data_IF_718136922596
#
_entry.id   IF_718136922596
#
_cell.length_a   1.000
_cell.length_b   1.000
_cell.length_c   1.000
_cell.angle_alpha   90.00
_cell.angle_beta   90.00
_cell.angle_gamma   90.00
#
_symmetry.space_group_name_H-M   'P 1'
#
loop_
_entity.id
_entity.type
_entity.pdbx_description
1 polymer ?
#
# COMPACT_ATOMS: atom_id res chain seq x y z
N UNK A 1 16.79 -38.08 -7.76
CA UNK A 1 15.68 -38.85 -7.19
C UNK A 1 14.62 -37.56 -7.13
N UNK A 2 13.64 -37.01 -7.72
CA UNK A 2 13.04 -35.59 -8.49
C UNK A 2 11.91 -36.24 -7.85
N UNK A 3 11.43 -35.45 -6.49
CA UNK A 3 9.85 -35.29 -5.90
C UNK A 3 8.79 -35.09 -6.71
N UNK A 4 8.25 -35.45 -8.07
CA UNK A 4 6.91 -34.63 -8.74
C UNK A 4 6.13 -34.68 -7.84
N UNK A 5 6.24 -32.90 -7.66
CA UNK A 5 4.87 -32.75 -6.84
C UNK A 5 3.17 -32.85 -7.49
N UNK A 6 2.89 -33.74 -6.89
CA UNK A 6 1.36 -33.99 -6.85
C UNK A 6 1.03 -32.92 -7.32
N UNK A 7 -0.08 -31.97 -8.11
CA UNK A 7 -0.57 -31.16 -8.38
C UNK A 7 -1.69 -31.56 -7.46
N UNK A 8 -2.11 -30.37 -7.02
CA UNK A 8 -3.72 -30.84 -5.76
C UNK A 8 -4.66 -30.01 -6.95
N UNK A 9 -5.17 -31.13 -7.72
CA UNK A 9 -6.46 -30.63 -8.78
C UNK A 9 -7.40 -29.94 -7.48
N UNK A 10 -7.24 -30.34 -6.25
CA UNK A 10 -8.66 -29.75 -5.31
C UNK A 10 -8.45 -28.33 -4.75
N UNK A 11 -6.94 -28.46 -4.63
CA UNK A 11 -6.85 -26.98 -4.06
C UNK A 11 -6.67 -25.93 -5.38
N UNK A 12 -6.26 -26.08 -6.30
CA UNK A 12 -6.45 -25.61 -7.80
C UNK A 12 -7.67 -25.08 -8.09
N UNK A 13 -8.41 -25.77 -8.03
CA UNK A 13 -10.40 -25.66 -8.21
C UNK A 13 -10.36 -24.74 -7.02
N UNK A 14 -9.90 -25.11 -6.11
CA UNK A 14 -10.58 -24.09 -4.55
C UNK A 14 -10.50 -22.72 -4.72
N UNK A 15 -8.82 -22.54 -5.22
CA UNK A 15 -8.11 -21.13 -5.53
C UNK A 15 -8.92 -20.46 -6.68
N UNK A 16 -9.12 -21.34 -7.75
CA UNK A 16 -9.73 -20.28 -8.90
C UNK A 16 -11.31 -20.23 -8.60
N UNK A 17 -12.10 -21.00 -7.45
CA UNK A 17 -13.05 -20.28 -7.45
C UNK A 17 -13.17 -19.56 -6.22
N UNK A 18 -12.17 -18.95 -5.38
CA UNK A 18 -11.83 -17.95 -4.36
C UNK A 18 -11.82 -16.65 -5.25
N UNK A 19 -10.52 -17.05 -6.66
CA UNK A 19 -10.30 -15.84 -7.38
C UNK A 19 -11.12 -14.95 -8.59
N UNK A 20 -12.37 -16.30 -8.35
CA UNK A 20 -13.62 -15.59 -9.30
C UNK A 20 -14.60 -14.92 -8.33
N UNK A 21 -14.53 -15.26 -7.32
CA UNK A 21 -15.00 -14.43 -6.20
C UNK A 21 -14.96 -13.13 -6.08
N UNK A 22 -13.20 -13.43 -6.12
CA UNK A 22 -12.81 -11.76 -5.25
C UNK A 22 -12.87 -10.86 -6.66
N UNK A 23 -12.90 -11.67 -8.07
CA UNK A 23 -13.27 -10.39 -9.06
C UNK A 23 -14.58 -9.99 -9.32
N UNK A 24 -15.67 -10.94 -8.84
CA UNK A 24 -16.91 -10.45 -8.14
C UNK A 24 -16.84 -9.31 -7.53
N UNK A 25 -16.23 -9.25 -6.05
CA UNK A 25 -15.87 -8.68 -5.34
C UNK A 25 -15.24 -7.07 -5.74
N UNK A 26 -14.74 -6.69 -6.98
CA UNK A 26 -13.87 -5.95 -7.44
C UNK A 26 -14.46 -5.18 -7.81
N UNK A 27 -15.64 -5.98 -9.17
CA UNK A 27 -16.77 -5.48 -9.81
C UNK A 27 -17.89 -5.28 -8.78
N UNK A 28 -17.65 -5.13 -7.87
CA UNK A 28 -19.13 -4.93 -6.85
C UNK A 28 -18.62 -3.47 -6.50
N UNK A 29 -17.20 -3.49 -5.78
CA UNK A 29 -17.21 -2.41 -5.28
C UNK A 29 -16.62 -0.85 -6.12
N UNK A 30 -16.38 -1.74 -7.13
CA UNK A 30 -15.85 -0.64 -8.65
C UNK A 30 -17.23 0.06 -8.64
N UNK A 31 -18.52 -0.59 -8.43
CA UNK A 31 -20.19 0.10 -8.69
C UNK A 31 -20.38 1.13 -7.63
N UNK A 32 -20.56 0.37 -6.37
CA UNK A 32 -20.73 0.66 -5.11
C UNK A 32 -20.23 1.60 -3.86
N UNK A 33 -19.25 1.43 -4.46
CA UNK A 33 -18.22 2.07 -3.07
C UNK A 33 -17.62 0.88 -1.67
N UNK A 34 -16.27 0.89 -1.41
CA UNK A 34 -15.64 -0.26 -0.79
C UNK A 34 -16.65 -0.42 0.61
N UNK A 35 -16.96 -0.19 0.95
CA UNK A 35 -17.84 0.00 2.48
C UNK A 35 -19.42 -0.64 2.05
N UNK A 36 -20.27 -0.55 1.20
CA UNK A 36 -21.37 -1.08 0.73
C UNK A 36 -21.08 -2.44 0.11
N UNK A 37 -20.08 -2.79 0.07
CA UNK A 37 -19.93 -4.43 -0.49
C UNK A 37 -21.19 -5.59 0.94
N UNK A 38 -22.58 -5.84 0.08
CA UNK A 38 -22.25 -7.21 0.74
C UNK A 38 -22.39 -8.30 0.53
N UNK A 39 -22.55 -9.36 1.39
CA UNK A 39 -22.21 -10.80 0.79
C UNK A 39 -23.93 -11.40 -0.24
N UNK A 40 -24.95 -10.66 0.19
CA UNK A 40 -25.84 -11.14 -0.70
C UNK A 40 -25.61 -10.79 -2.16
N UNK A 41 -25.63 -9.47 -2.23
CA UNK A 41 -24.18 -8.38 -3.85
C UNK A 41 -23.59 -9.51 -4.42
N UNK A 42 -23.02 -9.42 -3.47
CA UNK A 42 -21.37 -10.27 -3.56
C UNK A 42 -22.08 -11.80 -4.38
N UNK A 43 -22.39 -12.85 -4.10
CA UNK A 43 -23.30 -13.86 -4.01
C UNK A 43 -24.16 -13.73 -5.78
N UNK A 44 -25.21 -12.92 -5.79
CA UNK A 44 -25.73 -12.81 -6.65
C UNK A 44 -24.58 -11.87 -8.13
N UNK A 45 -23.77 -11.41 -7.65
CA UNK A 45 -22.25 -10.70 -8.67
C UNK A 45 -22.15 -11.92 -9.33
N UNK A 46 -21.41 -12.57 -8.05
CA UNK A 46 -20.75 -14.23 -8.26
C UNK A 46 -21.58 -15.20 -9.45
N UNK A 47 -22.62 -15.12 -9.08
CA UNK A 47 -23.52 -15.97 -9.74
C UNK A 47 -23.46 -17.43 -9.32
N UNK A 48 -23.67 -17.48 -7.81
CA UNK A 48 -23.41 -18.47 -6.35
C UNK A 48 -24.70 -17.69 -5.81
N UNK A 49 -25.17 -18.68 -4.64
CA UNK A 49 -25.33 -18.37 -3.38
C UNK A 49 -24.74 -17.70 -2.39
N UNK A 50 -25.46 -17.27 -1.42
CA UNK A 50 -24.69 -16.84 -0.03
C UNK A 50 -23.70 -18.15 0.77
N UNK A 51 -24.04 -19.11 0.93
CA UNK A 51 -24.20 -20.42 1.93
C UNK A 51 -22.80 -20.82 0.88
N UNK A 52 -22.74 -20.24 -0.36
CA UNK A 52 -21.62 -20.97 -1.38
C UNK A 52 -20.07 -19.76 -1.13
N UNK A 53 -20.73 -18.54 -0.88
CA UNK A 53 -19.55 -17.62 -0.49
C UNK A 53 -19.04 -17.98 0.78
N UNK A 54 -19.43 -18.56 1.59
CA UNK A 54 -18.85 -19.10 3.23
C UNK A 54 -18.22 -20.35 2.75
N UNK A 55 -18.50 -20.96 1.93
CA UNK A 55 -17.36 -22.55 1.57
C UNK A 55 -16.44 -22.18 1.50
N UNK A 56 -15.79 -21.02 0.79
CA UNK A 56 -14.63 -20.27 0.58
C UNK A 56 -14.06 -19.37 1.22
N UNK A 57 -15.04 -18.05 1.96
CA UNK A 57 -14.99 -17.51 2.84
C UNK A 57 -15.32 -17.23 4.14
N UNK A 58 -14.51 -17.61 5.40
CA UNK A 58 -15.18 -17.38 6.49
C UNK A 58 -15.70 -15.79 6.91
N UNK A 59 -15.33 -15.07 6.21
CA UNK A 59 -15.91 -14.17 6.62
C UNK A 59 -15.49 -12.73 5.80
N UNK A 60 -16.28 -11.69 5.57
CA UNK A 60 -16.83 -10.33 4.55
C UNK A 60 -14.89 -10.54 4.41
N UNK A 61 -14.47 -10.01 6.01
CA UNK A 61 -12.91 -9.71 6.14
C UNK A 61 -11.76 -10.67 5.36
N UNK A 62 -12.77 -11.75 5.21
CA UNK A 62 -11.41 -12.82 4.59
C UNK A 62 -11.59 -12.56 2.88
N UNK A 63 -12.96 -11.90 2.29
CA UNK A 63 -12.84 -11.30 1.29
C UNK A 63 -11.90 -10.24 1.19
N UNK A 64 -11.93 -9.47 2.07
CA UNK A 64 -11.17 -7.67 2.10
C UNK A 64 -9.71 -8.41 1.96
N UNK A 65 -9.47 -9.18 2.92
CA UNK A 65 -7.92 -9.34 2.97
C UNK A 65 -6.98 -10.12 1.64
N UNK A 66 -7.92 -11.17 1.30
CA UNK A 66 -8.07 -11.46 -0.39
C UNK A 66 -7.62 -10.36 -1.42
N UNK A 67 -8.47 -9.35 -1.31
CA UNK A 67 -8.33 -8.48 -2.23
C UNK A 67 -7.53 -7.70 -2.03
N UNK A 68 -6.94 -7.23 -0.69
CA UNK A 68 -5.87 -6.18 -0.32
C UNK A 68 -4.62 -6.94 -0.64
N UNK A 69 -4.32 -8.46 -0.71
CA UNK A 69 -3.04 -8.94 -1.11
C UNK A 69 -3.18 -8.48 -2.34
N UNK A 70 -4.32 -8.94 -3.43
CA UNK A 70 -4.05 -8.77 -4.63
C UNK A 70 -3.92 -7.39 -5.11
N UNK A 71 -4.50 -6.48 -4.51
CA UNK A 71 -4.10 -4.85 -4.26
C UNK A 71 -2.75 -4.44 -4.33
N UNK A 72 -1.66 -5.22 -3.35
CA UNK A 72 -1.01 -4.83 -2.65
C UNK A 72 0.17 -5.73 -3.33
N UNK A 73 0.31 -6.74 -4.30
CA UNK A 73 0.88 -7.43 -5.43
C UNK A 73 0.89 -6.95 -6.74
N UNK A 74 -0.22 -6.40 -7.23
CA UNK A 74 -0.55 -6.03 -7.82
C UNK A 74 0.39 -4.39 -8.31
N UNK A 75 0.34 -3.30 -6.99
CA UNK A 75 1.20 -2.09 -6.72
C UNK A 75 2.61 -2.31 -6.56
N UNK A 76 2.95 -3.68 -5.79
CA UNK A 76 4.31 -3.84 -5.73
C UNK A 76 5.23 -4.37 -6.98
N UNK A 77 4.28 -5.22 -8.43
CA UNK A 77 4.64 -5.16 -9.26
C UNK A 77 4.94 -3.86 -10.32
N UNK A 78 3.75 -2.84 -10.10
CA UNK A 78 4.02 -1.85 -10.50
C UNK A 78 4.95 -1.01 -10.46
N UNK A 79 5.38 -1.13 -9.10
CA UNK A 79 6.51 -0.09 -8.63
C UNK A 79 8.04 -0.79 -8.97
N UNK A 80 8.17 -2.09 -9.00
CA UNK A 80 9.41 -3.06 -9.43
C UNK A 80 9.10 -2.57 -10.90
N UNK A 81 8.67 -1.71 -12.00
CA UNK A 81 8.84 -1.90 -13.42
C UNK A 81 10.06 -1.42 -13.37
N UNK A 82 11.46 -1.62 -14.31
CA UNK A 82 12.30 -0.85 -14.01
C UNK A 82 12.32 0.62 -14.44
N UNK A 83 12.83 1.47 -14.68
CA UNK A 83 13.22 2.55 -15.13
C UNK A 83 14.06 2.80 -16.00
N UNK A 84 13.71 3.93 -17.11
CA UNK A 84 14.42 4.46 -18.71
C UNK A 84 15.81 5.33 -17.96
N UNK A 85 16.11 5.35 -16.75
CA UNK A 85 17.21 6.30 -16.13
C UNK A 85 17.87 5.09 -15.37
N UNK A 86 18.87 5.86 -15.04
CA UNK A 86 20.37 6.15 -14.15
C UNK A 86 20.09 6.94 -13.29
N UNK A 87 19.52 8.10 -13.69
CA UNK A 87 19.41 9.66 -13.14
C UNK A 87 18.73 9.33 -11.83
N UNK A 88 19.23 9.62 -10.37
CA UNK A 88 18.47 9.71 -9.30
C UNK A 88 17.44 10.25 -9.32
N UNK A 89 17.50 11.79 -9.41
CA UNK A 89 16.08 12.61 -9.56
C UNK A 89 15.08 12.25 -10.71
N UNK A 90 15.72 11.65 -11.87
CA UNK A 90 14.86 11.04 -12.57
C UNK A 90 14.33 9.86 -13.01
N UNK A 91 14.41 9.13 -11.72
CA UNK A 91 14.13 8.28 -11.87
C UNK A 91 13.38 8.62 -10.18
N UNK A 92 13.13 9.35 -9.08
CA UNK A 92 12.38 10.00 -7.97
C UNK A 92 10.97 10.10 -9.01
N UNK A 93 11.46 11.18 -9.64
CA UNK A 93 10.23 11.81 -10.40
C UNK A 93 9.08 10.44 -11.13
N UNK A 94 10.02 9.40 -12.25
CA UNK A 94 9.06 8.19 -12.31
C UNK A 94 8.55 7.21 -11.48
N UNK A 95 9.00 7.71 -10.31
CA UNK A 95 8.45 6.79 -9.22
C UNK A 95 6.85 7.57 -9.22
N UNK A 96 7.23 8.27 -8.59
CA UNK A 96 6.04 9.81 -8.04
C UNK A 96 5.14 9.58 -9.18
N UNK A 97 5.23 9.43 -10.59
CA UNK A 97 4.27 9.11 -11.83
C UNK A 97 3.52 8.21 -11.54
N UNK A 98 4.25 6.75 -11.49
CA UNK A 98 3.97 5.97 -11.45
C UNK A 98 3.08 5.36 -10.44
N UNK A 99 3.35 5.70 -8.91
CA UNK A 99 2.71 6.14 -7.98
C UNK A 99 1.26 6.46 -8.38
N UNK A 100 1.28 7.53 -8.49
CA UNK A 100 -0.24 8.52 -9.02
C UNK A 100 -0.97 8.25 -9.91
N UNK A 101 0.00 7.32 -11.06
CA UNK A 101 -0.99 6.85 -12.23
C UNK A 101 -1.38 5.47 -11.58
N UNK A 102 -1.07 4.68 -10.70
CA UNK A 102 -1.19 3.54 -10.15
C UNK A 102 -2.81 3.43 -9.20
N UNK A 103 -2.67 4.88 -8.22
CA UNK A 103 -3.74 4.76 -7.31
C UNK A 103 -4.68 5.80 -8.13
N UNK A 104 -4.34 6.60 -9.34
CA UNK A 104 -5.72 6.94 -9.75
C UNK A 104 -6.50 6.52 -10.67
N UNK A 105 -5.74 5.46 -11.10
CA UNK A 105 -6.00 4.42 -12.03
C UNK A 105 -7.74 3.53 -11.14
N UNK A 106 -7.29 3.63 -10.27
CA UNK A 106 -7.86 2.52 -9.71
C UNK A 106 -8.30 2.98 -8.08
N UNK A 107 -9.44 3.72 -8.01
CA UNK A 107 -9.76 4.83 -6.16
C UNK A 107 -10.29 3.71 -5.34
N UNK A 108 -11.18 2.81 -5.69
CA UNK A 108 -10.99 1.40 -5.27
C UNK A 108 -10.07 0.97 -4.70
N UNK A 109 -8.82 0.25 -5.20
CA UNK A 109 -7.88 -0.45 -4.29
C UNK A 109 -6.92 0.97 -4.04
N UNK A 110 -7.06 2.18 -4.08
CA UNK A 110 -5.85 2.95 -3.55
C UNK A 110 -6.81 3.07 -2.08
N UNK A 111 -8.17 3.23 -1.96
CA UNK A 111 -8.67 3.47 -0.81
C UNK A 111 -8.49 2.17 -0.06
N UNK A 112 -8.64 0.96 -0.42
CA UNK A 112 -8.42 -0.63 0.27
C UNK A 112 -6.51 -0.54 0.28
N UNK A 113 -5.64 -0.01 -0.03
CA UNK A 113 -4.42 0.35 0.66
C UNK A 113 -3.96 1.13 1.25
N UNK A 114 -4.38 2.21 1.10
CA UNK A 114 -4.00 3.48 2.29
C UNK A 114 -4.41 4.33 2.65
N UNK A 115 -5.66 4.01 3.15
CA UNK A 115 -6.78 4.86 3.44
C UNK A 115 -7.64 4.26 4.67
N UNK A 116 -7.15 3.06 5.17
CA UNK A 116 -8.35 2.70 6.06
C UNK A 116 -9.76 2.66 6.12
N UNK A 117 -10.15 2.37 4.71
CA UNK A 117 -11.83 2.86 5.22
C UNK A 117 -12.55 2.10 5.36
N UNK A 118 -12.22 0.79 5.71
CA UNK A 118 -12.65 -0.22 6.45
C UNK A 118 -12.67 -0.54 7.96
N UNK A 119 -13.64 -0.14 8.83
CA UNK A 119 -13.58 -0.25 10.14
C UNK A 119 -13.08 -1.68 10.23
N UNK A 120 -12.12 -1.33 11.57
CA UNK A 120 -11.57 -3.40 11.74
C UNK A 120 -11.15 -3.58 11.02
N UNK A 121 -10.78 -3.15 10.16
CA UNK A 121 -9.94 -4.55 9.39
C UNK A 121 -8.46 -4.00 9.04
N UNK A 122 -7.40 -5.52 9.67
CA UNK A 122 -6.58 -5.36 9.54
C UNK A 122 -6.01 -6.34 8.63
N UNK A 123 -5.32 -6.07 7.38
CA UNK A 123 -4.80 -7.36 6.68
C UNK A 123 -3.69 -8.14 7.50
N UNK A 124 -4.09 -9.62 6.55
CA UNK A 124 -3.09 -10.48 6.88
C UNK A 124 -1.98 -10.47 6.89
N UNK A 125 -0.76 -10.63 7.91
CA UNK A 125 0.70 -10.62 7.89
C UNK A 125 1.02 -11.03 6.35
N UNK A 126 0.46 -11.98 5.33
CA UNK A 126 0.73 -12.60 4.34
C UNK A 126 0.07 -11.65 3.41
N UNK A 127 -1.11 -11.32 3.11
CA UNK A 127 -1.74 -9.84 2.06
C UNK A 127 -0.78 -9.02 2.56
N UNK A 128 -0.21 -8.45 3.48
CA UNK A 128 0.18 -7.11 3.80
C UNK A 128 1.92 -7.34 3.22
N UNK A 129 2.39 -8.43 3.00
CA UNK A 129 3.83 -8.59 2.88
C UNK A 129 4.32 -7.81 1.30
N UNK A 130 3.04 -7.70 0.09
CA UNK A 130 3.95 -7.37 -0.81
C UNK A 130 3.49 -5.98 -0.67
N UNK A 131 3.32 -5.22 0.65
CA UNK A 131 3.08 -3.28 0.62
C UNK A 131 4.17 -3.20 1.31
N UNK A 132 5.11 -4.34 2.60
CA UNK A 132 6.00 -3.58 3.22
C UNK A 132 7.10 -3.82 2.10
N UNK A 133 7.63 -4.83 1.02
CA UNK A 133 8.45 -5.01 -0.05
C UNK A 133 8.17 -3.82 -0.63
N UNK A 134 7.35 -3.22 -0.90
CA UNK A 134 7.31 -2.04 -2.15
C UNK A 134 7.70 -0.86 -1.63
N UNK A 135 7.45 -0.45 -0.08
CA UNK A 135 7.91 0.18 1.28
C UNK A 135 9.56 0.00 1.11
N UNK A 136 9.98 -1.02 1.11
CA UNK A 136 11.41 -0.96 1.09
C UNK A 136 12.39 -0.54 -0.35
N UNK A 137 11.34 -1.00 -1.15
CA UNK A 137 11.98 -0.86 -2.61
C UNK A 137 11.56 0.81 -2.55
N UNK A 138 10.69 1.68 -2.12
CA UNK A 138 10.77 3.00 -2.11
C UNK A 138 11.89 3.67 -1.27
N UNK A 139 11.99 2.76 -0.18
CA UNK A 139 13.58 3.47 0.48
C UNK A 139 14.61 3.40 0.03
N UNK A 140 15.05 2.21 -1.76
CA UNK A 140 16.01 2.18 -1.90
C UNK A 140 16.35 3.38 -3.06
N UNK A 141 15.03 3.04 -3.49
CA UNK A 141 14.99 4.58 -4.23
C UNK A 141 15.07 5.98 -4.30
N UNK A 142 14.86 6.53 -2.67
CA UNK A 142 15.51 7.66 -1.66
C UNK A 142 16.95 7.27 -1.34
N UNK A 143 17.74 6.46 -0.95
CA UNK A 143 18.89 5.93 -0.65
C UNK A 143 19.73 6.35 -2.12
N UNK A 144 19.32 6.23 -3.33
CA UNK A 144 20.23 6.11 -4.44
C UNK A 144 20.93 7.94 -4.30
N UNK A 145 19.40 9.11 -4.14
CA UNK A 145 19.87 9.99 -4.06
C UNK A 145 20.99 10.40 -2.82
N UNK A 146 20.42 9.69 -1.69
CA UNK A 146 21.78 10.30 -0.48
C UNK A 146 20.45 9.98 0.81
N UNK A 147 19.27 9.99 -0.06
CA UNK A 147 18.30 9.88 1.56
C UNK A 147 17.80 8.89 2.27
N UNK A 148 18.72 8.49 3.24
CA UNK A 148 18.85 7.56 4.12
C UNK A 148 18.31 7.76 5.70
N UNK A 149 17.92 9.01 6.22
CA UNK A 149 17.00 9.05 7.04
C UNK A 149 15.39 8.35 6.89
N UNK A 150 14.98 7.23 7.71
CA UNK A 150 13.63 7.30 7.57
C UNK A 150 12.43 7.99 7.49
N UNK A 151 12.83 9.73 8.11
CA UNK A 151 12.13 10.45 7.81
C UNK A 151 11.90 10.87 6.36
N UNK A 152 12.65 11.03 5.81
CA UNK A 152 12.57 11.14 4.62
C UNK A 152 11.75 10.03 3.66
N UNK A 153 11.22 8.79 3.91
CA UNK A 153 10.05 7.99 3.47
C UNK A 153 9.19 8.34 4.02
N UNK A 154 8.98 8.60 5.32
CA UNK A 154 7.53 9.13 5.84
C UNK A 154 7.27 10.33 5.13
N UNK A 155 8.03 11.14 5.10
CA UNK A 155 7.50 12.63 4.26
C UNK A 155 7.16 12.04 2.92
N UNK A 156 7.92 11.56 2.05
CA UNK A 156 7.93 11.00 0.94
C UNK A 156 6.34 10.54 0.65
N UNK A 157 6.07 9.22 1.44
CA UNK A 157 4.71 8.82 1.29
C UNK A 157 3.73 9.31 1.82
N UNK A 158 3.80 10.51 2.74
CA UNK A 158 2.61 11.57 3.41
C UNK A 158 2.68 12.64 1.98
N UNK A 159 3.70 12.48 1.18
CA UNK A 159 3.35 14.19 0.06
C UNK A 159 2.68 12.92 -1.17
N UNK A 160 2.66 11.97 -1.58
CA UNK A 160 2.59 11.18 -2.60
C UNK A 160 1.34 10.87 -2.47
N UNK A 161 0.78 10.13 -1.24
CA UNK A 161 -0.42 10.29 -0.83
C UNK A 161 -1.60 11.55 -0.87
N UNK A 162 -0.68 12.43 -0.51
CA UNK A 162 -1.48 13.80 0.00
C UNK A 162 -1.94 14.09 -1.77
N UNK A 163 -0.97 13.98 -2.91
CA UNK A 163 -1.24 14.21 -4.38
C UNK A 163 -1.76 13.66 -5.03
N UNK A 164 -1.99 12.21 -3.99
CA UNK A 164 -3.45 10.87 -4.91
C UNK A 164 -4.59 11.95 -4.20
N UNK A 165 -4.67 11.87 -3.01
CA UNK A 165 -6.29 12.27 -2.44
C UNK A 165 -6.26 13.47 -2.77
N UNK A 166 -5.82 14.39 -3.16
CA UNK A 166 -6.03 16.23 -3.73
C UNK A 166 -6.92 16.10 -5.21
N UNK A 167 -6.21 14.42 -5.96
CA UNK A 167 -6.02 14.56 -7.09
C UNK A 167 -7.60 13.75 -7.58
N UNK A 168 -7.92 12.86 -6.52
CA UNK A 168 -9.26 11.90 -6.82
C UNK A 168 -10.41 12.91 -5.59
N UNK A 169 -10.40 13.55 -5.22
CA UNK A 169 -11.01 14.65 -4.48
C UNK A 169 -11.90 15.78 -5.26
N UNK A 170 -10.37 16.41 -5.94
CA UNK A 170 -11.21 17.90 -6.10
C UNK A 170 -10.84 17.53 -7.83
N UNK A 171 -9.97 16.90 -8.30
CA UNK A 171 -10.19 16.92 -9.95
C UNK A 171 -9.93 15.72 -10.14
N UNK A 172 -11.40 14.69 -10.04
CA UNK A 172 -11.26 13.43 -10.44
C UNK A 172 -11.31 13.44 -12.28
N UNK A 173 -10.25 12.42 -12.55
CA UNK A 173 -10.19 12.50 -14.13
C UNK A 173 -9.25 13.60 -14.42
N UNK A 174 -9.08 14.49 -14.20
CA UNK A 174 -7.93 15.36 -14.39
C UNK A 174 -6.89 15.22 -14.40
N UNK A 175 -6.02 16.18 -14.28
CA UNK A 175 -4.75 16.56 -14.15
C UNK A 175 -4.14 17.44 -13.05
N UNK A 176 -4.92 18.17 -12.86
CA UNK A 176 -4.50 19.48 -11.91
C UNK A 176 -3.27 18.95 -10.76
N UNK A 177 -3.35 18.22 -10.44
CA UNK A 177 -2.39 18.17 -8.92
C UNK A 177 -0.86 17.06 -9.60
N UNK A 178 -1.33 16.57 -10.83
CA UNK A 178 -0.85 14.68 -11.40
C UNK A 178 0.64 16.30 -11.70
N UNK A 179 -0.08 16.92 -12.73
CA UNK A 179 1.06 18.13 -13.50
C UNK A 179 2.20 18.23 -12.25
N UNK A 180 1.72 18.44 -11.26
CA UNK A 180 2.30 19.31 -9.71
C UNK A 180 3.77 18.13 -9.50
N UNK A 181 3.86 17.01 -10.02
CA UNK A 181 4.89 16.15 -9.57
C UNK A 181 6.45 16.87 -9.94
N UNK A 182 6.69 17.23 -10.60
CA UNK A 182 8.05 17.65 -10.68
C UNK A 182 8.48 18.43 -9.87
N UNK A 183 7.19 19.58 -9.80
CA UNK A 183 7.49 20.94 -8.90
C UNK A 183 7.78 20.15 -7.07
N UNK A 184 7.05 18.98 -7.05
CA UNK A 184 6.78 18.37 -5.44
C UNK A 184 8.35 17.80 -5.31
N UNK A 185 8.61 16.83 -6.36
CA UNK A 185 9.65 16.17 -6.11
C UNK A 185 10.93 17.06 -5.80
N UNK A 186 11.07 18.33 -6.75
CA UNK A 186 12.29 19.26 -6.60
C UNK A 186 12.21 19.78 -5.39
N UNK A 187 10.78 20.15 -4.75
CA UNK A 187 10.54 20.37 -3.30
C UNK A 187 11.34 19.83 -2.39
N UNK A 188 11.00 18.64 -2.22
CA UNK A 188 11.30 17.45 -1.56
C UNK A 188 12.96 16.79 -1.59
N UNK A 189 13.79 16.97 -3.03
CA UNK A 189 14.92 16.86 -3.00
C UNK A 189 15.78 18.23 -2.21
N UNK A 190 14.94 19.39 -2.41
CA UNK A 190 15.81 20.72 -1.90
C UNK A 190 15.69 20.74 -0.77
N UNK A 191 14.58 19.92 -0.05
CA UNK A 191 14.51 20.47 1.74
C UNK A 191 15.53 19.45 2.73
N UNK A 192 16.14 20.59 3.21
CA UNK A 192 16.99 20.15 4.38
C UNK A 192 15.85 19.07 5.77
N UNK A 193 16.39 18.38 6.21
CA UNK A 193 16.10 17.95 7.50
C UNK A 193 16.94 18.72 8.97
N UNK A 194 16.32 19.44 9.67
CA UNK A 194 16.82 19.83 10.68
C UNK A 194 17.28 18.55 11.43
N UNK A 195 17.92 18.51 12.16
CA UNK A 195 18.59 17.40 13.17
C UNK A 195 17.38 17.53 14.59
N UNK A 196 16.86 16.10 14.89
CA UNK A 196 16.19 15.93 15.49
C UNK A 196 16.47 16.67 16.82
N UNK A 197 15.72 17.45 18.05
CA UNK A 197 15.87 18.22 19.14
C UNK A 197 16.74 16.65 19.82
N UNK A 198 18.01 17.38 19.99
CA UNK A 198 19.00 16.21 20.79
C UNK A 198 18.00 15.69 22.28
N UNK A 199 18.31 14.59 22.20
CA UNK A 199 17.71 13.51 23.85
C UNK A 199 18.91 14.33 24.57
N UNK A 200 18.24 15.33 25.30
CA UNK A 200 18.86 16.07 26.89
C UNK A 200 19.55 14.85 27.25
N UNK A 201 20.57 14.80 27.11
CA UNK A 201 21.21 13.42 28.55
C UNK A 201 20.75 13.75 30.03
N UNK A 202 19.60 13.26 30.51
CA UNK A 202 19.50 13.12 31.95
C UNK A 202 20.87 13.59 32.94
N UNK A 203 21.34 14.27 32.86
CA UNK A 203 22.26 14.19 33.92
C UNK A 203 22.14 13.37 35.12
N UNK A 204 22.90 12.26 34.92
CA UNK A 204 22.50 11.61 36.57
C UNK A 204 23.24 12.20 37.20
N UNK A 205 22.77 13.19 37.94
CA UNK A 205 23.03 13.45 39.59
C UNK A 205 23.32 12.49 40.51
N UNK A 206 24.18 11.88 40.43
CA UNK A 206 24.62 10.62 41.49
C UNK A 206 24.97 11.35 43.01
N UNK A 207 23.69 10.81 43.72
CA UNK A 207 23.54 11.62 45.21
C UNK A 207 24.99 11.18 46.01
N UNK A 208 25.86 12.04 46.52
CA UNK A 208 27.02 11.56 47.30
C UNK A 208 26.55 12.46 48.68
N UNK A 209 25.82 11.18 49.32
CA UNK A 209 25.92 11.05 50.51
C UNK A 209 27.02 11.05 51.12
N UNK A 210 27.82 12.41 52.01
CA UNK A 210 28.80 12.80 52.88
C UNK A 210 27.94 12.05 54.49
N UNK A 211 28.77 11.32 54.88
CA UNK A 211 28.78 10.98 55.92
C UNK A 211 29.48 11.84 56.73
N UNK A 212 28.76 12.28 57.36
CA UNK A 212 30.07 12.80 59.00
C UNK A 212 29.03 13.15 60.15
N UNK A 213 29.60 12.00 61.09
CA UNK A 213 30.07 12.31 62.49
C UNK A 213 28.23 12.47 63.67
#
# INVERSE_FOLDING_TARGET
>A
MTKSGKVDWREDRRQSARDAIAVAAWALVHDEALMAMSLRDLALRAGITTPTVYAYFESKRAIYDTMFGQAAADFAAAMAEPYDTDEPHAMLRAYARRFVEFCTADVARYQLLFQHVIPDFEPSPESYAPAVRALADAGEVLARIGFTDPRRLDMWTALLNGLVDQQISNDPGGDRWIRLIDEFVTMFCNHSLSEPPGRTRRSDRSRTKGAST
#
